data_IF_511734821742
#
_entry.id   IF_511734821742
#
_cell.length_a   1.000
_cell.length_b   1.000
_cell.length_c   1.000
_cell.angle_alpha   90.00
_cell.angle_beta   90.00
_cell.angle_gamma   90.00
#
_symmetry.space_group_name_H-M   'P 1'
#
loop_
_entity.id
_entity.type
_entity.pdbx_description
1 polymer ?
#
# COMPACT_ATOMS: atom_id res chain seq x y z
N UNK A 1 -16.70 -4.34 17.61
CA UNK A 1 -15.41 -4.62 17.96
C UNK A 1 -14.57 -4.05 16.35
N UNK A 2 -13.27 -3.27 16.15
CA UNK A 2 -12.61 -3.53 15.14
C UNK A 2 -12.00 -4.25 14.85
N UNK A 3 -11.76 -4.47 13.53
CA UNK A 3 -10.63 -6.22 13.52
C UNK A 3 -9.62 -5.64 12.73
N UNK A 4 -8.41 -5.55 12.96
CA UNK A 4 -7.69 -5.32 12.46
C UNK A 4 -6.89 -5.88 10.86
N UNK A 5 -7.14 -6.88 11.55
CA UNK A 5 -7.33 -7.90 9.59
C UNK A 5 -8.22 -6.97 8.56
N UNK A 6 -9.09 -6.64 8.64
CA UNK A 6 -9.75 -5.82 7.54
C UNK A 6 -8.76 -4.71 7.19
N UNK A 7 -7.68 -4.42 8.15
CA UNK A 7 -6.95 -3.05 7.42
C UNK A 7 -5.64 -3.74 6.46
N UNK A 8 -5.82 -2.66 5.45
CA UNK A 8 -4.64 -2.73 4.68
C UNK A 8 -3.15 -2.99 5.26
N UNK A 9 -2.21 -3.99 4.80
CA UNK A 9 -1.20 -3.89 5.10
C UNK A 9 0.30 -4.12 4.31
N UNK A 10 1.06 -3.84 4.16
CA UNK A 10 2.47 -4.45 3.33
C UNK A 10 3.08 -5.38 4.18
N UNK A 11 2.98 -6.46 3.54
CA UNK A 11 3.17 -7.85 4.27
C UNK A 11 4.50 -7.95 3.21
N UNK A 12 5.00 -7.84 2.25
CA UNK A 12 6.53 -7.82 1.27
C UNK A 12 6.98 -6.65 0.93
N UNK A 13 8.00 -6.50 0.42
CA UNK A 13 8.63 -5.33 0.26
C UNK A 13 10.12 -5.74 -0.50
N UNK A 14 10.41 -5.54 -2.06
CA UNK A 14 11.29 -5.26 -2.71
C UNK A 14 11.79 -4.41 -3.20
N UNK A 15 12.36 -4.72 -4.41
CA UNK A 15 13.53 -3.49 -5.68
C UNK A 15 12.10 -3.59 -6.89
N UNK A 16 11.19 -4.28 -6.51
CA UNK A 16 10.46 -4.27 -7.63
C UNK A 16 8.38 -4.11 -7.49
N UNK A 17 8.71 -3.66 -5.82
CA UNK A 17 7.29 -3.49 -5.60
C UNK A 17 6.83 -4.12 -4.57
N UNK A 18 5.52 -4.13 -3.83
CA UNK A 18 5.43 -4.79 -2.43
C UNK A 18 3.76 -5.46 -2.53
N UNK A 19 3.80 -6.27 -1.52
CA UNK A 19 2.55 -7.15 -1.50
C UNK A 19 1.96 -6.11 -0.48
N UNK A 20 0.61 -6.06 -0.97
CA UNK A 20 -0.71 -5.29 0.03
C UNK A 20 -1.36 -6.75 0.43
N UNK A 21 -1.66 -6.83 1.76
CA UNK A 21 -3.04 -7.45 2.06
C UNK A 21 -4.00 -6.66 2.44
N UNK A 22 -5.11 -7.12 1.99
CA UNK A 22 -6.13 -6.49 2.11
C UNK A 22 -7.67 -7.23 2.43
N UNK A 23 -8.12 -7.49 3.54
CA UNK A 23 -9.31 -8.48 3.30
C UNK A 23 -9.55 -9.64 3.29
N UNK A 24 -7.52 -10.26 4.05
CA UNK A 24 -7.24 -11.58 2.99
C UNK A 24 -7.15 -11.87 2.19
N UNK A 25 -7.27 -10.51 1.30
CA UNK A 25 -6.34 -11.06 -0.32
C UNK A 25 -4.64 -10.47 -0.42
N UNK A 26 -4.09 -10.32 -1.30
CA UNK A 26 -2.85 -10.61 -1.42
C UNK A 26 -2.78 -10.09 -2.77
N UNK A 27 -2.13 -8.45 -2.76
CA UNK A 27 -1.71 -7.74 -4.16
C UNK A 27 -0.64 -7.52 -4.36
N UNK A 28 -0.07 -7.64 -5.39
CA UNK A 28 1.25 -6.97 -5.61
C UNK A 28 1.55 -5.78 -6.46
N UNK A 29 1.80 -4.22 -5.92
CA UNK A 29 1.80 -3.36 -5.96
C UNK A 29 3.12 -3.28 -6.84
N UNK A 30 3.30 -2.69 -8.32
CA UNK A 30 4.78 -2.68 -8.77
C UNK A 30 4.97 -1.03 -8.80
N UNK A 31 6.51 -0.97 -8.92
CA UNK A 31 7.02 0.47 -8.98
C UNK A 31 7.57 0.62 -10.17
N UNK A 32 7.17 -0.35 -11.24
CA UNK A 32 7.04 0.00 -12.82
C UNK A 32 5.89 0.97 -12.89
N UNK A 33 4.55 0.33 -12.12
CA UNK A 33 3.57 1.34 -12.55
C UNK A 33 3.33 2.29 -11.54
N UNK A 34 4.11 2.12 -10.29
CA UNK A 34 3.56 2.95 -9.32
C UNK A 34 5.38 3.80 -9.23
N UNK A 35 6.00 4.43 -9.87
CA UNK A 35 7.28 4.84 -9.88
C UNK A 35 7.55 5.75 -8.70
N UNK A 36 6.47 6.74 -8.67
CA UNK A 36 6.76 7.81 -7.34
C UNK A 36 6.82 6.80 -5.28
N UNK A 37 6.20 5.39 -5.71
CA UNK A 37 6.17 4.85 -4.57
C UNK A 37 7.42 4.27 -4.65
N UNK A 38 7.75 4.19 -5.53
CA UNK A 38 9.41 3.38 -5.52
C UNK A 38 10.61 3.95 -4.77
N UNK A 39 10.07 5.48 -4.80
CA UNK A 39 11.19 6.24 -4.12
C UNK A 39 11.09 6.74 -2.89
N UNK A 40 9.83 5.86 -2.06
CA UNK A 40 9.95 6.09 -0.16
C UNK A 40 10.66 5.25 0.06
N UNK A 41 10.98 5.09 1.02
CA UNK A 41 11.77 4.17 1.91
C UNK A 41 10.22 3.86 2.63
N UNK A 42 10.24 2.26 3.34
CA UNK A 42 9.69 0.98 3.92
C UNK A 42 9.14 2.01 4.75
N UNK A 43 9.17 2.72 5.62
CA UNK A 43 8.76 3.37 6.52
C UNK A 43 7.45 4.73 6.16
N UNK A 44 7.89 5.13 5.09
CA UNK A 44 7.27 6.10 4.26
C UNK A 44 6.06 5.09 3.82
N UNK A 45 6.37 3.89 2.92
CA UNK A 45 5.33 2.93 2.16
C UNK A 45 4.30 2.61 2.97
N UNK A 46 4.46 1.98 4.39
CA UNK A 46 3.60 2.19 5.19
C UNK A 46 2.25 3.29 5.94
N UNK A 47 3.05 4.51 5.62
CA UNK A 47 2.18 5.48 5.80
C UNK A 47 1.40 5.80 4.79
N UNK A 48 -0.01 5.39 4.73
CA UNK A 48 -0.70 5.47 3.96
C UNK A 48 -2.02 5.70 4.33
N UNK A 49 -3.19 5.92 3.60
CA UNK A 49 -4.50 6.40 4.62
C UNK A 49 -5.21 5.49 3.37
N UNK A 50 -6.26 4.82 4.17
CA UNK A 50 -7.13 3.61 3.29
C UNK A 50 -8.04 4.45 3.62
N UNK A 51 -8.79 4.70 2.27
CA UNK A 51 -10.25 5.34 1.94
C UNK A 51 -11.20 4.41 1.76
N UNK A 52 -11.83 4.94 1.55
CA UNK A 52 -13.75 4.06 1.14
C UNK A 52 -13.14 3.15 0.61
N UNK A 53 -13.69 1.50 0.41
CA UNK A 53 -13.99 0.49 -0.66
C UNK A 53 -12.70 0.34 -0.81
N UNK A 54 -11.43 0.11 0.09
CA UNK A 54 -10.12 -0.14 -0.04
C UNK A 54 -8.65 0.67 -1.30
N UNK A 55 -9.65 2.09 -1.36
CA UNK A 55 -8.45 2.85 -2.11
C UNK A 55 -7.46 3.33 -1.04
N UNK A 56 -6.15 3.23 -1.46
CA UNK A 56 -5.23 3.48 -0.92
C UNK A 56 -4.49 4.98 -1.21
N UNK A 57 -3.96 5.80 -0.20
CA UNK A 57 -3.66 7.49 -0.55
C UNK A 57 -2.47 7.19 -0.10
N UNK A 58 -1.28 7.28 -0.61
CA UNK A 58 -0.08 7.75 -0.29
C UNK A 58 0.04 9.42 -0.46
N UNK A 59 0.05 9.94 0.80
CA UNK A 59 -0.48 11.79 0.78
C UNK A 59 1.05 12.52 0.11
N UNK A 60 2.35 11.88 1.15
CA UNK A 60 3.49 12.28 0.63
C UNK A 60 4.01 12.42 -0.90
N UNK A 61 3.56 11.45 -1.70
CA UNK A 61 3.25 11.50 -3.12
C UNK A 61 2.49 11.83 -4.13
N UNK A 62 1.26 11.59 -3.36
CA UNK A 62 -0.07 12.12 -3.90
C UNK A 62 -0.72 11.11 -4.82
N UNK A 63 -0.46 9.76 -4.60
CA UNK A 63 -0.45 8.68 -4.97
C UNK A 63 -2.07 7.61 -4.59
N UNK A 64 -2.72 7.35 -5.52
CA UNK A 64 -3.41 6.98 -4.87
C UNK A 64 -3.94 5.20 -5.77
N UNK A 65 -4.05 4.17 -5.04
CA UNK A 65 -3.73 2.49 -5.53
C UNK A 65 -5.18 2.12 -5.14
N UNK A 66 -5.91 1.81 -6.50
CA UNK A 66 -7.26 1.07 -5.97
C UNK A 66 -6.87 -0.68 -6.01
#
# INVERSE_FOLDING_TARGET
MIKNEDRAKISKYNNEGFWLVKKNEEFFVSFSEYPKLGSLEFSQLTFFTEETDGVLYWESVDVTVT
#
